data_IF_935185002005
#
_entry.id   IF_935185002005
#
_cell.length_a   1.000
_cell.length_b   1.000
_cell.length_c   1.000
_cell.angle_alpha   90.00
_cell.angle_beta   90.00
_cell.angle_gamma   90.00
#
_symmetry.space_group_name_H-M   'P 1'
#
loop_
_entity.id
_entity.type
_entity.pdbx_description
1 polymer ?
#
# COMPACT_ATOMS: atom_id res chain seq x y z
N UNK A 1 -2.33 26.24 -55.63
CA UNK A 1 -3.33 25.28 -54.85
C UNK A 1 -1.80 24.26 -54.10
N UNK A 2 -1.61 24.16 -52.52
CA UNK A 2 -0.69 24.34 -51.70
C UNK A 2 -1.51 23.33 -50.75
N UNK A 3 -1.17 21.86 -51.40
CA UNK A 3 -1.32 20.64 -50.24
C UNK A 3 -0.95 20.42 -48.95
N UNK A 4 -1.27 21.41 -47.94
CA UNK A 4 -0.94 20.91 -46.95
C UNK A 4 -0.64 19.04 -46.26
N UNK A 5 0.00 18.75 -46.11
CA UNK A 5 0.21 17.52 -45.41
C UNK A 5 0.20 17.47 -43.53
N UNK A 6 -1.00 16.93 -43.46
CA UNK A 6 -1.08 16.85 -41.84
C UNK A 6 -0.29 15.63 -41.35
N UNK A 7 0.55 15.95 -40.61
CA UNK A 7 0.99 15.14 -39.95
C UNK A 7 0.34 14.64 -38.74
N UNK A 8 0.80 13.15 -38.11
CA UNK A 8 -0.33 12.09 -37.33
C UNK A 8 0.30 12.96 -36.02
N UNK A 9 -0.74 13.72 -35.14
CA UNK A 9 -0.90 14.05 -33.61
C UNK A 9 0.11 12.88 -32.57
N UNK A 10 1.59 13.08 -32.35
CA UNK A 10 1.95 11.78 -31.65
C UNK A 10 0.79 11.77 -30.21
N UNK A 11 0.30 10.61 -30.18
CA UNK A 11 -0.42 9.63 -29.02
C UNK A 11 0.24 9.95 -27.81
N UNK A 12 0.48 10.43 -26.87
CA UNK A 12 1.31 10.47 -25.77
C UNK A 12 0.36 9.38 -25.25
N UNK A 13 0.80 8.15 -25.53
CA UNK A 13 0.19 6.66 -24.96
C UNK A 13 1.64 6.57 -23.25
N UNK A 14 0.79 6.37 -22.48
CA UNK A 14 1.43 5.35 -21.42
C UNK A 14 2.82 4.20 -22.22
N UNK A 15 3.83 4.40 -21.89
CA UNK A 15 4.99 4.09 -22.73
C UNK A 15 4.81 2.83 -22.37
N UNK A 16 4.47 1.82 -22.61
CA UNK A 16 4.25 -0.33 -21.79
C UNK A 16 6.26 -0.29 -21.74
N UNK A 17 6.22 -0.95 -20.93
CA UNK A 17 7.93 -1.59 -20.24
C UNK A 17 7.80 -2.39 -22.24
N UNK A 18 9.70 -2.20 -22.07
CA UNK A 18 10.48 -3.64 -23.31
C UNK A 18 10.70 -4.42 -22.75
N UNK A 19 10.17 -6.15 -23.36
CA UNK A 19 10.28 -7.05 -23.00
C UNK A 19 11.11 -7.50 -22.42
N UNK A 20 12.90 -6.96 -22.93
CA UNK A 20 13.62 -7.06 -22.59
C UNK A 20 14.06 -6.90 -20.18
N UNK A 21 13.51 -5.37 -20.49
CA UNK A 21 13.42 -4.55 -19.22
C UNK A 21 12.40 -5.69 -18.13
N UNK A 22 11.38 -6.71 -19.06
CA UNK A 22 10.56 -7.54 -18.08
C UNK A 22 10.85 -8.36 -17.91
N UNK A 23 11.76 -8.93 -18.97
CA UNK A 23 12.56 -10.02 -18.53
C UNK A 23 13.65 -10.56 -17.35
N UNK A 24 14.06 -9.01 -17.19
CA UNK A 24 14.99 -9.12 -16.32
C UNK A 24 14.65 -8.46 -14.57
N UNK A 25 13.12 -7.94 -14.72
CA UNK A 25 12.61 -7.68 -13.68
C UNK A 25 12.27 -8.60 -12.49
N UNK A 26 12.88 -8.94 -11.33
CA UNK A 26 12.82 -9.45 -10.09
C UNK A 26 11.51 -8.61 -9.58
N UNK A 27 10.68 -9.05 -8.56
CA UNK A 27 10.05 -8.71 -7.59
C UNK A 27 10.57 -7.56 -7.12
N UNK A 28 11.87 -7.65 -6.40
CA UNK A 28 12.30 -7.47 -5.96
C UNK A 28 12.95 -5.83 -6.60
N UNK A 29 12.55 -5.99 -7.47
CA UNK A 29 13.43 -4.24 -8.44
C UNK A 29 12.06 -3.98 -8.93
N UNK A 30 10.51 -3.90 -8.42
CA UNK A 30 9.19 -3.41 -8.74
C UNK A 30 9.47 -2.70 -7.62
N UNK A 31 9.45 -1.38 -7.51
CA UNK A 31 8.67 -0.61 -6.54
C UNK A 31 7.42 -0.33 -6.08
N UNK A 32 6.28 0.52 -7.36
CA UNK A 32 5.23 0.10 -7.72
C UNK A 32 4.92 -0.04 -9.27
N UNK A 33 3.55 -0.70 -9.13
CA UNK A 33 3.33 -0.94 -10.59
C UNK A 33 1.90 -0.36 -10.67
N UNK A 34 1.79 -0.40 -12.24
CA UNK A 34 0.39 -0.07 -12.56
C UNK A 34 -0.07 -0.70 -14.02
N UNK A 35 -1.25 -1.59 -13.64
CA UNK A 35 -1.96 -2.23 -15.16
C UNK A 35 -3.48 -2.12 -14.86
N UNK A 36 -3.87 -2.07 -16.77
CA UNK A 36 -5.56 -2.10 -16.69
C UNK A 36 -6.03 -3.37 -16.06
N UNK A 37 -7.36 -2.63 -15.35
CA UNK A 37 -7.91 -3.74 -14.30
C UNK A 37 -8.50 -4.78 -15.28
N UNK A 38 -8.72 -4.38 -16.22
CA UNK A 38 -8.75 -5.51 -17.17
C UNK A 38 -7.97 -7.02 -17.62
N UNK A 39 -7.20 -6.22 -17.66
CA UNK A 39 -5.48 -7.16 -17.51
C UNK A 39 -5.41 -7.76 -16.73
N UNK A 40 -5.46 -7.06 -15.01
CA UNK A 40 -4.95 -7.75 -13.84
C UNK A 40 -6.32 -8.87 -14.23
N UNK A 41 -7.70 -9.00 -14.29
CA UNK A 41 -8.51 -9.34 -14.08
C UNK A 41 -8.28 -11.23 -15.21
N UNK A 42 -7.68 -11.30 -15.90
CA UNK A 42 -7.18 -11.66 -16.76
C UNK A 42 -6.50 -12.74 -16.54
N UNK A 43 -5.23 -11.75 -16.03
CA UNK A 43 -3.65 -12.43 -15.87
C UNK A 43 -3.90 -13.22 -14.16
N UNK A 44 -4.89 -12.49 -13.36
CA UNK A 44 -5.23 -13.54 -12.06
C UNK A 44 -6.30 -13.70 -11.43
N UNK A 45 -6.90 -14.44 -12.52
CA UNK A 45 -8.47 -15.02 -12.19
C UNK A 45 -8.56 -15.72 -10.87
N UNK A 46 -7.42 -16.34 -10.75
CA UNK A 46 -7.54 -17.21 -9.24
C UNK A 46 -7.65 -15.89 -7.79
N UNK A 47 -7.41 -15.16 -7.89
CA UNK A 47 -6.92 -13.91 -6.60
C UNK A 47 -7.94 -12.81 -6.90
N UNK A 48 -8.64 -12.45 -7.85
CA UNK A 48 -9.86 -11.87 -8.76
C UNK A 48 -10.74 -12.42 -9.71
N UNK A 49 -11.99 -12.34 -8.73
CA UNK A 49 -13.41 -12.47 -8.97
C UNK A 49 -14.07 -11.62 -9.79
N UNK A 50 -14.81 -11.49 -10.65
CA UNK A 50 -16.12 -10.38 -10.65
C UNK A 50 -16.72 -11.41 -11.23
N UNK A 51 -18.34 -11.20 -10.10
CA UNK A 51 -19.07 -12.31 -10.17
C UNK A 51 -20.50 -11.38 -10.23
N UNK A 52 -21.00 -10.87 -11.21
CA UNK A 52 -22.23 -9.92 -11.30
C UNK A 52 -21.84 -8.51 -10.74
N UNK A 53 -22.52 -8.44 -9.98
CA UNK A 53 -22.14 -6.67 -9.25
C UNK A 53 -20.99 -7.06 -8.07
N UNK A 54 -20.17 -7.73 -7.88
CA UNK A 54 -19.75 -7.81 -7.36
C UNK A 54 -17.63 -8.16 -7.52
N UNK A 55 -16.74 -7.60 -7.06
CA UNK A 55 -15.22 -7.67 -7.24
C UNK A 55 -15.30 -8.75 -5.80
N UNK A 56 -14.90 -9.60 -5.85
CA UNK A 56 -14.37 -11.16 -5.04
C UNK A 56 -12.77 -10.62 -5.01
N UNK A 57 -12.79 -10.46 -3.95
CA UNK A 57 -10.82 -10.98 -3.14
C UNK A 57 -11.29 -12.18 -2.48
N UNK A 58 -11.05 -13.02 -3.03
CA UNK A 58 -11.28 -14.29 -1.86
C UNK A 58 -10.35 -14.37 -0.55
N UNK A 59 -11.17 -13.88 0.45
CA UNK A 59 -10.88 -13.95 1.33
C UNK A 59 -10.59 -15.32 2.10
N UNK A 60 -9.74 -15.53 3.49
CA UNK A 60 -9.96 -17.21 3.32
C UNK A 60 -10.91 -17.68 4.24
N UNK A 61 -11.57 -18.99 4.04
CA UNK A 61 -11.95 -20.02 5.26
C UNK A 61 -10.52 -20.77 5.79
N UNK A 62 -9.31 -20.54 5.77
CA UNK A 62 -8.30 -20.81 6.19
C UNK A 62 -7.11 -19.89 6.44
N UNK A 63 -6.14 -20.30 7.61
CA UNK A 63 -5.49 -19.38 8.53
C UNK A 63 -4.36 -18.55 7.42
N UNK A 64 -4.35 -16.75 7.58
CA UNK A 64 -4.01 -15.72 7.18
C UNK A 64 -2.78 -15.72 6.51
N UNK A 65 -1.79 -16.62 7.42
CA UNK A 65 -0.16 -16.30 7.15
C UNK A 65 0.16 -16.97 6.49
N UNK A 66 -0.62 -18.20 5.45
CA UNK A 66 -0.24 -18.95 4.47
C UNK A 66 -0.13 -18.99 3.24
N UNK A 67 -1.37 -18.20 2.80
CA UNK A 67 -1.80 -18.19 1.45
C UNK A 67 -1.51 -16.48 0.78
N UNK A 68 -0.77 -16.63 -0.09
CA UNK A 68 -0.29 -15.46 -1.44
C UNK A 68 -1.58 -14.75 -1.38
N UNK A 69 -1.37 -13.82 -2.13
CA UNK A 69 -2.41 -13.12 -2.83
C UNK A 69 -2.04 -11.25 -2.91
N UNK A 70 -2.86 -10.62 -2.67
CA UNK A 70 -2.21 -8.86 -2.17
C UNK A 70 -3.76 -8.26 -1.36
N UNK A 71 -3.17 -7.27 -0.88
CA UNK A 71 -3.74 -6.63 0.46
C UNK A 71 -4.52 -5.51 -0.48
N UNK A 72 -5.75 -5.58 -1.11
CA UNK A 72 -6.99 -4.91 -1.34
C UNK A 72 -7.55 -4.32 -0.59
N UNK A 73 -7.46 -2.31 -1.03
CA UNK A 73 -7.18 -1.54 0.19
C UNK A 73 -8.79 -1.09 -0.81
N UNK A 74 -9.95 -0.84 0.36
CA UNK A 74 -11.02 0.01 -0.21
C UNK A 74 -12.08 0.28 0.60
N UNK A 75 -13.64 0.47 0.55
CA UNK A 75 -14.78 1.42 1.32
C UNK A 75 -15.58 -0.04 1.17
N UNK A 76 -15.47 -0.85 0.31
CA UNK A 76 -16.82 -2.06 0.42
C UNK A 76 -17.10 -1.77 -0.73
N UNK A 77 -17.06 -0.74 -1.72
CA UNK A 77 -17.78 -0.48 -2.90
C UNK A 77 -16.94 -0.17 -3.91
N UNK A 78 -16.61 -0.16 -5.12
CA UNK A 78 -15.24 0.14 -6.29
C UNK A 78 -16.07 0.22 -7.44
N UNK A 79 -15.84 1.57 -8.10
CA UNK A 79 -16.00 2.08 -9.73
C UNK A 79 -14.95 0.93 -10.12
N UNK A 80 -15.86 0.52 -11.43
CA UNK A 80 -14.91 -0.06 -12.71
C UNK A 80 -15.29 -0.02 -13.86
N UNK A 81 -14.40 0.97 -14.56
CA UNK A 81 -14.78 1.83 -15.56
C UNK A 81 -16.10 1.97 -16.03
N UNK A 82 -16.47 3.42 -14.71
CA UNK A 82 -17.72 3.99 -14.71
C UNK A 82 -18.90 3.38 -13.96
N UNK A 83 -18.88 1.21 -13.97
CA UNK A 83 -20.00 0.67 -13.16
C UNK A 83 -20.01 0.43 -11.99
N UNK A 84 -20.49 0.35 -10.81
CA UNK A 84 -20.62 0.26 -9.46
C UNK A 84 -20.38 -1.05 -9.12
N UNK A 85 -19.65 -1.22 -8.33
CA UNK A 85 -19.53 -3.38 -7.41
C UNK A 85 -19.06 -2.83 -6.81
N UNK A 86 -19.76 -4.11 -5.45
CA UNK A 86 -19.40 -4.70 -4.24
C UNK A 86 -18.24 -5.14 -4.19
N UNK A 87 -17.15 -4.23 -3.38
CA UNK A 87 -15.40 -5.00 -3.15
C UNK A 87 -16.07 -5.85 -1.58
N UNK A 88 -15.60 -7.35 -1.99
CA UNK A 88 -15.37 -8.15 -0.94
C UNK A 88 -13.57 -8.69 -0.75
N UNK A 89 -13.24 -9.13 0.39
CA UNK A 89 -11.85 -9.18 0.67
C UNK A 89 -10.77 -8.20 0.49
N UNK A 90 -11.57 -7.04 1.28
CA UNK A 90 -10.26 -6.15 1.28
C UNK A 90 -10.43 -5.45 2.62
N UNK A 91 -9.26 -4.95 3.02
CA UNK A 91 -8.80 -4.16 3.87
C UNK A 91 -9.35 -2.58 3.46
N UNK A 92 -10.25 -2.15 4.84
CA UNK A 92 -10.52 -0.62 5.22
C UNK A 92 -9.67 0.40 4.83
N UNK A 93 -9.85 1.32 3.97
CA UNK A 93 -8.73 2.07 3.99
C UNK A 93 -8.22 3.49 5.06
N UNK A 94 -8.94 3.22 6.55
CA UNK A 94 -9.54 3.92 7.51
C UNK A 94 -9.61 2.40 8.75
N UNK A 95 -8.63 2.40 9.48
CA UNK A 95 -8.96 1.45 10.53
C UNK A 95 -8.35 1.50 11.80
N UNK A 96 -9.45 1.75 12.79
CA UNK A 96 -9.30 2.16 14.26
C UNK A 96 -8.47 1.19 15.32
N UNK A 97 -7.64 1.94 15.80
CA UNK A 97 -7.13 0.42 16.47
C UNK A 97 -7.08 0.90 18.36
N UNK A 98 -7.00 0.02 18.72
CA UNK A 98 -7.18 0.29 20.29
C UNK A 98 -5.82 -0.42 21.47
N UNK A 99 -5.55 -1.23 20.50
CA UNK A 99 -4.32 -1.81 21.73
C UNK A 99 -3.07 -2.00 20.78
N UNK A 100 -1.62 -2.37 21.59
CA UNK A 100 -0.83 -2.54 20.87
C UNK A 100 -1.04 -3.92 20.26
N UNK A 101 -1.85 -4.76 20.75
CA UNK A 101 -1.91 -6.18 19.80
C UNK A 101 -2.18 -5.97 18.23
N UNK A 102 -3.99 -5.05 18.47
CA UNK A 102 -4.13 -4.44 17.17
C UNK A 102 -3.06 -3.81 16.16
N UNK A 103 -2.17 -2.91 16.87
CA UNK A 103 -1.05 -2.36 15.94
C UNK A 103 -0.12 -3.55 15.44
N UNK A 104 0.39 -4.28 15.90
CA UNK A 104 1.01 -4.86 15.45
C UNK A 104 0.33 -5.88 14.93
N UNK A 105 -0.89 -6.47 15.06
CA UNK A 105 -1.27 -7.47 13.78
C UNK A 105 -1.76 -6.80 12.65
N UNK A 106 -2.24 -5.47 12.89
CA UNK A 106 -2.19 -4.51 11.72
C UNK A 106 -0.94 -4.36 10.89
N UNK A 107 0.27 -4.23 11.46
CA UNK A 107 1.35 -3.69 10.96
C UNK A 107 1.93 -5.19 9.86
N UNK A 108 1.72 -6.03 10.79
CA UNK A 108 2.32 -7.44 10.40
C UNK A 108 1.06 -8.16 8.67
N UNK A 109 0.02 -7.72 8.96
CA UNK A 109 -1.22 -7.57 8.09
C UNK A 109 -0.89 -7.01 7.08
N UNK A 110 -0.41 -5.64 7.36
CA UNK A 110 -0.48 -4.56 5.88
C UNK A 110 1.11 -5.14 5.19
N UNK A 111 1.81 -5.70 5.89
CA UNK A 111 3.32 -5.57 5.12
C UNK A 111 3.47 -6.84 5.16
N UNK A 112 2.48 -7.78 4.81
CA UNK A 112 2.60 -9.61 4.59
C UNK A 112 2.00 -9.68 3.11
N UNK A 113 1.66 -9.10 2.58
CA UNK A 113 1.57 -9.07 1.10
C UNK A 113 1.80 -7.60 0.70
N UNK A 114 1.92 -7.57 -1.14
CA UNK A 114 1.84 -6.04 -2.05
C UNK A 114 0.56 -5.62 -1.77
N UNK A 115 0.30 -4.43 -1.54
CA UNK A 115 -0.89 -3.62 -1.71
C UNK A 115 -1.31 -3.52 -2.87
N UNK A 116 -2.83 -3.48 -3.60
CA UNK A 116 -3.68 -3.25 -4.29
C UNK A 116 -4.76 -2.17 -4.09
N UNK A 117 -4.56 -0.98 -4.85
CA UNK A 117 -5.60 0.18 -5.12
C UNK A 117 -6.25 -0.10 -6.87
N UNK A 118 -7.58 0.39 -6.39
CA UNK A 118 -8.05 1.05 -7.63
C UNK A 118 -8.07 2.16 -8.40
N UNK A 119 -7.85 2.59 -9.13
CA UNK A 119 -7.41 3.78 -9.86
C UNK A 119 -8.33 4.24 -11.01
N UNK A 120 -9.59 5.45 -10.89
CA UNK A 120 -10.14 5.82 -12.28
C UNK A 120 -9.62 6.89 -12.62
N UNK A 121 -9.70 6.67 -13.92
CA UNK A 121 -8.93 7.86 -14.77
C UNK A 121 -9.84 8.32 -15.87
N UNK A 122 -9.85 9.31 -16.01
CA UNK A 122 -10.48 9.98 -16.98
C UNK A 122 -9.32 11.20 -17.92
N UNK A 123 -9.86 11.11 -19.38
CA UNK A 123 -8.98 12.15 -20.27
C UNK A 123 -9.83 13.08 -20.38
N UNK A 124 -9.15 14.53 -20.19
CA UNK A 124 -9.43 15.69 -20.72
C UNK A 124 -10.41 15.55 -22.41
N UNK A 125 -10.32 14.55 -22.87
CA UNK A 125 -10.39 14.46 -24.60
C UNK A 125 -11.97 13.69 -24.47
N UNK A 126 -11.64 12.46 -23.31
CA UNK A 126 -13.34 12.08 -23.44
C UNK A 126 -13.61 11.41 -21.91
N UNK A 127 -14.21 12.48 -21.57
CA UNK A 127 -14.69 12.39 -20.23
C UNK A 127 -15.81 11.58 -20.02
N UNK A 128 -16.22 11.16 -21.12
CA UNK A 128 -17.09 10.32 -20.47
C UNK A 128 -16.44 8.57 -20.78
N UNK A 129 -15.49 8.43 -21.06
CA UNK A 129 -14.49 7.54 -21.06
C UNK A 129 -13.51 7.35 -20.07
N UNK A 130 -13.87 6.94 -18.50
CA UNK A 130 -14.03 6.22 -16.93
C UNK A 130 -12.69 5.12 -17.77
N UNK A 131 -11.38 5.02 -17.25
CA UNK A 131 -10.56 3.56 -17.32
C UNK A 131 -10.50 3.77 -15.62
N UNK A 132 -10.70 2.08 -15.46
CA UNK A 132 -9.82 1.46 -14.51
C UNK A 132 -8.32 0.55 -14.18
N UNK A 133 -7.60 1.60 -13.57
CA UNK A 133 -6.63 0.81 -13.23
C UNK A 133 -6.11 0.07 -12.00
N UNK A 134 -5.42 -0.99 -11.86
CA UNK A 134 -4.60 -1.30 -10.81
C UNK A 134 -3.52 -1.36 -10.59
N UNK A 135 -3.21 -0.30 -9.51
CA UNK A 135 -2.16 0.02 -9.11
C UNK A 135 -1.60 -0.95 -7.33
N UNK A 136 -0.12 -1.10 -7.81
CA UNK A 136 0.55 -2.86 -7.11
C UNK A 136 1.66 -1.46 -5.80
N UNK A 137 1.83 -2.02 -4.82
CA UNK A 137 2.68 -0.98 -3.84
C UNK A 137 3.67 -2.15 -3.17
N UNK A 138 4.23 -2.65 -3.63
CA UNK A 138 5.12 -3.52 -3.70
C UNK A 138 6.00 -3.47 -1.87
N UNK A 139 5.34 -4.02 -1.26
CA UNK A 139 5.49 -3.75 0.22
C UNK A 139 6.80 -5.50 0.55
N UNK A 140 7.01 -5.67 -0.67
CA UNK A 140 8.67 -6.92 -0.31
C UNK A 140 9.70 -5.67 -0.66
N UNK A 141 9.51 -5.20 -1.66
CA UNK A 141 10.83 -3.94 -2.48
C UNK A 141 11.38 -3.00 -0.70
N UNK A 142 12.47 -3.08 -0.60
CA UNK A 142 13.38 -3.23 0.60
C UNK A 142 12.75 -1.18 0.55
N UNK A 143 13.10 -0.32 -0.05
CA UNK A 143 12.56 1.00 -0.23
C UNK A 143 11.23 1.59 0.39
N UNK A 144 10.37 0.64 -0.04
CA UNK A 144 8.85 1.12 -0.42
C UNK A 144 8.58 0.25 1.18
N UNK A 145 8.88 -0.60 1.79
CA UNK A 145 9.24 -1.17 2.92
C UNK A 145 9.38 -0.67 4.12
N UNK A 146 10.80 0.10 3.53
CA UNK A 146 11.52 1.56 4.82
C UNK A 146 10.42 2.37 5.02
N UNK A 147 9.87 2.74 3.77
CA UNK A 147 9.12 4.18 4.06
C UNK A 147 7.62 4.27 4.71
N UNK A 148 7.10 2.81 4.69
CA UNK A 148 6.33 2.54 5.42
C UNK A 148 6.30 2.21 6.88
N UNK A 149 6.97 1.84 6.84
CA UNK A 149 8.16 1.11 8.34
C UNK A 149 8.64 2.44 9.43
N UNK A 150 9.26 2.90 8.42
CA UNK A 150 9.35 4.40 9.34
C UNK A 150 8.90 5.15 9.43
N UNK A 151 7.33 5.48 8.54
CA UNK A 151 6.25 6.22 9.00
C UNK A 151 5.61 5.83 10.56
N UNK A 152 5.46 4.54 10.87
CA UNK A 152 4.93 3.79 11.72
C UNK A 152 5.99 3.76 12.95
N UNK A 153 7.16 4.20 12.54
CA UNK A 153 8.06 3.96 13.71
C UNK A 153 8.39 5.34 14.43
N UNK A 154 8.22 6.37 13.77
CA UNK A 154 8.28 7.77 13.40
C UNK A 154 7.21 8.52 14.23
N UNK A 155 5.87 8.21 13.75
CA UNK A 155 4.94 8.61 14.57
C UNK A 155 4.70 8.05 16.23
N UNK A 156 4.76 6.52 16.51
CA UNK A 156 4.72 6.16 17.48
C UNK A 156 6.02 6.68 18.50
N UNK A 157 6.99 6.79 17.79
CA UNK A 157 8.47 7.81 18.62
C UNK A 157 7.93 9.21 19.60
N UNK A 158 6.83 9.82 18.72
CA UNK A 158 6.63 11.26 18.71
C UNK A 158 5.35 11.44 20.17
N UNK A 159 4.82 10.45 20.36
CA UNK A 159 2.92 10.30 20.72
C UNK A 159 3.05 9.23 21.82
N UNK A 160 3.45 8.91 22.41
CA UNK A 160 4.04 8.05 23.47
C UNK A 160 2.89 8.11 24.54
N UNK A 161 1.73 7.29 24.34
CA UNK A 161 0.42 7.29 25.51
C UNK A 161 -0.92 8.46 25.18
N UNK A 162 -1.12 8.95 23.85
CA UNK A 162 -2.00 9.65 23.14
C UNK A 162 -2.28 9.04 21.76
N UNK A 163 -3.64 9.41 21.73
CA UNK A 163 -3.81 9.20 20.39
C UNK A 163 -3.46 9.97 19.19
N UNK A 164 -3.16 9.06 18.05
CA UNK A 164 -2.67 10.02 17.07
C UNK A 164 -2.97 9.25 15.61
N UNK A 165 -3.13 9.79 15.02
CA UNK A 165 -3.58 9.01 13.23
C UNK A 165 -2.04 8.93 12.12
N UNK A 166 -2.27 7.99 11.60
CA UNK A 166 -1.29 8.26 10.40
C UNK A 166 -1.59 7.75 9.27
N UNK A 167 -1.42 8.38 8.11
CA UNK A 167 -2.12 8.24 7.08
C UNK A 167 -0.57 7.83 6.23
N UNK A 168 -0.94 6.89 4.92
CA UNK A 168 0.23 6.56 3.98
C UNK A 168 -0.75 7.19 2.31
N UNK A 169 0.12 7.89 1.83
CA UNK A 169 -0.51 8.64 0.83
C UNK A 169 0.13 8.63 -0.72
N UNK A 170 -0.17 7.79 -1.87
CA UNK A 170 0.37 7.72 -2.69
C UNK A 170 -0.31 8.36 -4.44
N UNK A 171 -1.47 9.37 -3.94
CA UNK A 171 -1.70 10.44 -4.90
C UNK A 171 -0.95 10.81 -5.50
N UNK A 172 0.16 11.68 -5.48
CA UNK A 172 1.25 12.28 -6.04
C UNK A 172 2.04 11.91 -7.07
N UNK A 173 2.45 10.05 -6.53
CA UNK A 173 3.05 9.29 -7.11
C UNK A 173 2.55 8.72 -8.64
N UNK A 174 1.04 9.27 -8.37
CA UNK A 174 0.36 8.24 -9.58
C UNK A 174 0.05 9.56 -10.20
N UNK A 175 -0.56 10.59 -9.77
CA UNK A 175 -0.27 11.52 -10.70
C UNK A 175 0.00 12.42 -11.60
N UNK A 176 1.61 12.13 -11.14
CA UNK A 176 3.07 12.48 -11.61
C UNK A 176 2.97 11.08 -12.47
N UNK A 177 2.60 10.03 -12.57
CA UNK A 177 2.85 8.81 -13.60
C UNK A 177 1.76 9.42 -14.95
N UNK A 178 0.28 9.94 -14.77
CA UNK A 178 -0.22 9.90 -15.86
C UNK A 178 0.30 11.25 -16.87
N UNK A 179 0.21 11.32 -17.87
CA UNK A 179 0.52 12.48 -18.82
C UNK A 179 -0.49 13.77 -17.99
N UNK A 180 -0.23 14.55 -18.60
CA UNK A 180 -1.24 16.16 -18.46
C UNK A 180 -1.94 16.00 -19.47
N UNK A 181 -3.12 16.36 -18.82
CA UNK A 181 -4.53 15.85 -19.37
C UNK A 181 -5.41 15.02 -18.92
N UNK A 182 -4.96 14.27 -18.47
CA UNK A 182 -5.18 13.04 -17.38
C UNK A 182 -5.37 13.38 -16.22
N UNK A 183 -7.04 13.00 -15.85
CA UNK A 183 -7.47 13.25 -14.31
C UNK A 183 -7.51 12.30 -13.41
N UNK A 184 -6.96 11.86 -12.10
CA UNK A 184 -7.18 10.72 -11.37
C UNK A 184 -8.45 11.02 -10.42
N UNK A 185 -9.69 10.48 -10.77
CA UNK A 185 -10.97 10.73 -10.27
C UNK A 185 -11.15 10.33 -9.12
N UNK A 186 -10.63 9.18 -8.59
CA UNK A 186 -10.66 8.89 -6.98
C UNK A 186 -9.19 9.27 -6.72
N UNK A 187 -8.37 10.25 -6.85
CA UNK A 187 -7.26 10.19 -6.19
C UNK A 187 -7.13 10.36 -4.72
N UNK A 188 -8.12 10.80 -3.71
CA UNK A 188 -8.56 10.10 -2.07
C UNK A 188 -8.27 8.57 -1.94
N UNK A 189 -8.73 7.84 -2.77
CA UNK A 189 -8.89 6.34 -2.81
C UNK A 189 -7.65 5.43 -2.73
N UNK A 190 -6.09 6.67 -3.10
CA UNK A 190 -4.60 6.14 -2.87
C UNK A 190 -4.58 6.43 -1.69
N UNK A 191 -4.91 6.66 -0.95
CA UNK A 191 -4.39 6.53 1.12
C UNK A 191 -5.22 6.41 2.00
N UNK A 192 -4.39 5.45 2.68
CA UNK A 192 -4.77 4.53 3.56
C UNK A 192 -4.29 5.31 5.31
N UNK A 193 -5.25 5.04 5.94
CA UNK A 193 -4.98 5.09 7.57
C UNK A 193 -5.16 4.54 8.48
N UNK A 194 -4.35 4.85 9.69
CA UNK A 194 -5.00 4.17 10.42
C UNK A 194 -5.00 4.91 11.83
N UNK A 195 -5.34 5.03 13.13
CA UNK A 195 -5.97 5.89 13.83
C UNK A 195 -5.63 5.38 15.46
N UNK A 196 -4.97 4.87 16.20
CA UNK A 196 -4.42 4.36 17.52
C UNK A 196 -4.91 5.34 18.80
N UNK A 197 -6.01 4.99 19.16
CA UNK A 197 -7.06 5.58 20.39
C UNK A 197 -5.86 5.39 21.42
N UNK A 198 -5.57 5.89 22.65
CA UNK A 198 -4.97 5.60 23.44
C UNK A 198 -6.38 5.86 24.68
N UNK A 199 -6.22 4.70 25.64
CA UNK A 199 -6.74 5.26 26.92
C UNK A 199 -6.47 6.24 27.92
N UNK A 200 -5.98 7.91 27.57
CA UNK A 200 -5.68 8.40 27.83
C UNK A 200 -7.21 9.36 28.15
N UNK A 201 -7.09 9.68 29.83
CA UNK A 201 -7.84 10.67 29.99
C UNK A 201 -7.50 11.86 29.63
N UNK A 202 -6.65 12.57 28.94
CA UNK A 202 -6.29 13.96 28.63
C UNK A 202 -5.50 13.65 26.89
N UNK A 203 -6.47 13.15 25.85
CA UNK A 203 -5.84 13.21 24.50
C UNK A 203 -5.69 15.00 24.07
N UNK A 204 -5.04 15.81 25.07
CA UNK A 204 -5.28 17.13 24.27
C UNK A 204 -4.35 17.51 22.99
N UNK A 205 -3.38 16.89 22.58
CA UNK A 205 -2.48 16.72 21.36
C UNK A 205 -3.77 16.53 20.05
N UNK A 206 -4.32 15.34 20.38
CA UNK A 206 -5.01 15.04 19.73
C UNK A 206 -6.31 15.66 19.03
N UNK A 207 -6.84 16.60 20.25
CA UNK A 207 -8.20 17.50 20.37
C UNK A 207 -7.59 18.81 19.23
N UNK A 208 -6.42 19.46 19.61
CA UNK A 208 -5.35 20.15 19.05
C UNK A 208 -5.06 19.72 17.32
N UNK A 209 -5.57 18.24 16.94
CA UNK A 209 -4.56 18.40 15.53
C UNK A 209 -3.20 17.57 15.69
N UNK A 210 -2.46 18.17 16.07
CA UNK A 210 -1.24 18.31 16.38
C UNK A 210 -0.56 16.39 16.33
N UNK A 211 -1.77 15.46 16.33
CA UNK A 211 -1.33 14.13 16.29
C UNK A 211 -1.45 13.27 14.67
N UNK A 212 -1.72 14.25 14.36
CA UNK A 212 -1.94 13.85 12.63
C UNK A 212 -0.57 13.56 12.24
N UNK A 213 -0.53 12.39 11.52
CA UNK A 213 0.88 12.33 10.15
C UNK A 213 0.60 11.80 9.34
N UNK A 214 1.08 12.88 8.31
CA UNK A 214 0.96 11.29 6.95
C UNK A 214 2.32 11.79 6.07
N UNK A 215 2.59 10.29 5.37
CA UNK A 215 3.57 9.81 5.14
C UNK A 215 3.89 9.66 3.28
N UNK A 216 3.93 10.42 2.49
CA UNK A 216 4.12 10.35 1.07
C UNK A 216 5.23 9.49 0.84
N UNK A 217 4.70 8.07 -0.04
CA UNK A 217 4.97 7.44 -0.14
C UNK A 217 5.71 7.06 -1.67
N UNK A 218 7.18 7.55 -2.05
CA UNK A 218 7.23 7.45 -3.51
C UNK A 218 8.22 6.36 -3.85
N UNK A 219 8.09 6.14 -5.40
CA UNK A 219 8.49 5.53 -5.67
C UNK A 219 8.31 4.75 -7.35
N UNK A 220 8.91 4.49 -7.93
CA UNK A 220 9.46 4.28 -9.43
C UNK A 220 7.82 3.41 -10.01
N UNK A 221 6.95 3.96 -10.89
CA UNK A 221 5.86 3.52 -11.11
C UNK A 221 6.54 2.95 -12.74
N UNK A 222 6.06 1.26 -12.66
CA UNK A 222 6.32 0.31 -13.64
C UNK A 222 4.55 0.20 -14.52
N UNK A 223 4.91 0.43 -16.03
CA UNK A 223 3.46 0.38 -16.99
C UNK A 223 3.68 -1.38 -16.97
N UNK A 224 2.34 -2.10 -16.00
CA UNK A 224 2.36 -2.93 -17.08
C UNK A 224 1.10 -3.55 -17.83
N UNK A 225 1.02 -2.57 -18.63
CA UNK A 225 0.22 -2.67 -20.04
C UNK A 225 0.60 -3.07 -21.13
N UNK A 226 0.17 -4.15 -21.60
CA UNK A 226 0.47 -4.92 -22.71
C UNK A 226 -0.44 -5.90 -23.34
N UNK A 227 -0.65 -5.68 -25.06
CA UNK A 227 -1.28 -5.76 -26.08
C UNK A 227 -0.40 -7.30 -26.56
N UNK A 228 1.07 -7.84 -26.42
CA UNK A 228 1.44 -9.22 -26.93
C UNK A 228 1.60 -10.21 -25.86
N UNK A 229 1.48 -11.20 -26.27
CA UNK A 229 1.17 -12.63 -25.57
C UNK A 229 1.88 -12.88 -24.94
N UNK A 230 3.44 -12.68 -25.41
CA UNK A 230 4.66 -13.29 -24.81
C UNK A 230 4.75 -12.09 -23.66
N UNK A 231 4.70 -10.74 -23.13
CA UNK A 231 4.31 -9.52 -22.51
C UNK A 231 3.53 -10.16 -21.70
N UNK A 232 2.39 -10.48 -21.86
CA UNK A 232 1.41 -11.28 -20.70
C UNK A 232 1.76 -12.14 -20.33
N UNK A 233 2.47 -13.07 -20.73
CA UNK A 233 2.80 -14.34 -20.13
C UNK A 233 3.73 -14.05 -18.64
N UNK A 234 5.05 -13.24 -19.23
CA UNK A 234 6.06 -12.01 -18.25
C UNK A 234 5.06 -11.25 -17.52
N UNK A 235 4.35 -10.92 -17.40
CA UNK A 235 3.65 -10.37 -16.55
C UNK A 235 2.91 -10.88 -15.79
N UNK A 236 2.06 -12.06 -15.72
CA UNK A 236 1.11 -13.31 -15.06
C UNK A 236 2.37 -13.82 -14.53
N UNK A 237 3.57 -14.18 -14.43
CA UNK A 237 4.40 -14.96 -13.93
C UNK A 237 5.15 -14.05 -12.55
N UNK A 238 5.19 -12.87 -13.29
CA UNK A 238 5.64 -12.04 -12.24
C UNK A 238 5.03 -10.91 -11.20
N UNK A 239 3.83 -11.33 -11.61
CA UNK A 239 2.23 -10.87 -10.37
C UNK A 239 2.44 -12.36 -9.73
N UNK A 240 2.03 -13.47 -10.29
CA UNK A 240 1.84 -14.78 -9.38
C UNK A 240 2.98 -14.67 -8.33
N UNK A 241 4.63 -14.47 -8.78
CA UNK A 241 5.53 -14.57 -7.99
C UNK A 241 5.38 -13.16 -6.82
N UNK A 242 5.19 -11.85 -7.03
CA UNK A 242 4.59 -11.03 -5.81
C UNK A 242 3.54 -11.75 -5.20
N UNK A 243 2.40 -12.47 -5.76
CA UNK A 243 1.44 -13.13 -4.98
C UNK A 243 2.33 -13.97 -4.28
N UNK A 244 3.08 -14.88 -4.13
CA UNK A 244 2.96 -15.36 -3.51
C UNK A 244 3.39 -15.29 -2.07
N UNK A 245 3.25 -16.62 -0.84
CA UNK A 245 2.85 -15.90 0.24
C UNK A 245 4.74 -15.72 0.66
N UNK A 246 4.72 -14.54 1.92
CA UNK A 246 5.96 -14.50 2.47
C UNK A 246 6.09 -15.38 3.45
N UNK A 247 6.51 -16.72 2.98
CA UNK A 247 7.65 -17.68 3.87
C UNK A 247 8.36 -16.68 4.48
N UNK A 248 7.89 -16.59 5.91
CA UNK A 248 9.07 -16.17 6.95
C UNK A 248 9.96 -17.93 6.81
N UNK A 249 10.93 -17.99 6.19
CA UNK A 249 11.58 -18.84 6.74
C UNK A 249 12.15 -18.25 8.31
N UNK A 250 11.22 -19.08 9.30
CA UNK A 250 12.32 -18.54 10.60
C UNK A 250 13.53 -19.84 10.45
N UNK A 251 14.13 -19.03 10.00
CA UNK A 251 15.84 -19.58 10.49
C UNK A 251 16.50 -20.12 11.64
N UNK A 252 15.73 -20.92 12.39
CA UNK A 252 16.17 -21.32 13.72
C UNK A 252 17.20 -22.18 13.09
N UNK A 253 18.47 -21.70 12.63
CA UNK A 253 19.95 -22.07 12.33
C UNK A 253 20.83 -21.29 12.21
N UNK A 254 20.99 -20.28 13.07
CA UNK A 254 22.49 -19.96 13.39
C UNK A 254 22.35 -19.73 15.38
N UNK A 255 22.65 -20.61 15.63
CA UNK A 255 23.08 -19.97 17.26
C UNK A 255 24.31 -19.23 17.18
N UNK A 256 24.38 -18.21 17.57
CA UNK A 256 25.24 -17.11 18.66
C UNK A 256 24.27 -16.58 19.88
N UNK A 257 23.63 -16.92 20.81
CA UNK A 257 23.75 -15.56 21.71
C UNK A 257 24.91 -15.44 22.50
N UNK A 258 25.08 -14.08 21.16
CA UNK A 258 26.02 -12.87 21.98
C UNK A 258 25.60 -12.03 22.71
N UNK A 259 25.33 -12.24 24.33
CA UNK A 259 25.14 -11.46 25.03
C UNK A 259 25.12 -9.93 25.11
N UNK A 260 24.17 -9.90 24.58
CA UNK A 260 24.07 -7.94 25.27
C UNK A 260 22.59 -7.60 25.43
N UNK A 261 21.85 -8.59 26.39
CA UNK A 261 20.56 -8.10 27.15
C UNK A 261 21.26 -7.24 28.49
N UNK A 262 21.86 -6.56 27.90
CA UNK A 262 22.28 -5.34 29.46
C UNK A 262 22.14 -3.95 29.08
N UNK A 263 21.88 -3.34 27.93
CA UNK A 263 21.36 -2.26 27.57
C UNK A 263 19.64 -1.99 27.59
N UNK A 264 19.01 -2.95 27.08
CA UNK A 264 17.41 -2.83 26.86
C UNK A 264 16.74 -2.89 28.92
N UNK A 265 17.58 -3.39 29.66
CA UNK A 265 16.92 -4.06 30.84
C UNK A 265 17.56 -2.07 31.68
N UNK A 266 19.01 -1.48 31.41
CA UNK A 266 19.26 -0.32 32.09
C UNK A 266 18.65 0.62 31.49
N UNK A 267 17.78 0.54 30.64
CA UNK A 267 16.39 1.82 29.94
C UNK A 267 15.70 1.72 30.76
N UNK A 268 15.00 0.16 30.83
CA UNK A 268 13.89 0.24 31.50
C UNK A 268 14.10 0.06 33.17
N UNK A 269 15.10 -0.03 33.61
CA UNK A 269 15.47 0.25 34.94
C UNK A 269 15.80 1.72 34.91
N UNK A 270 16.49 2.83 34.27
CA UNK A 270 16.23 4.31 34.44
C UNK A 270 14.99 5.15 34.45
N UNK A 271 14.07 3.97 33.40
CA UNK A 271 12.77 4.70 33.23
C UNK A 271 11.68 4.54 34.25
N UNK A 272 11.71 3.44 35.05
CA UNK A 272 11.13 3.06 36.52
C UNK A 272 11.82 4.19 37.32
N UNK A 273 13.39 4.77 37.71
CA UNK A 273 13.85 5.59 38.38
C UNK A 273 13.37 7.24 38.56
N UNK A 274 13.30 7.26 36.73
CA UNK A 274 12.75 8.74 36.44
C UNK A 274 11.05 8.99 36.51
N UNK A 275 10.39 7.81 36.27
CA UNK A 275 9.03 7.65 37.31
C UNK A 275 8.66 7.68 38.27
N UNK A 276 9.87 7.22 39.25
CA UNK A 276 9.61 7.42 40.63
C UNK A 276 9.58 8.61 41.54
N UNK A 277 11.09 9.12 40.84
CA UNK A 277 11.54 10.24 40.83
C UNK A 277 10.61 11.69 40.73
N UNK A 278 9.67 11.41 39.98
CA UNK A 278 8.67 12.80 39.36
C UNK A 278 7.73 12.27 40.23
N UNK A 279 7.50 11.13 40.59
CA UNK A 279 5.91 11.01 41.93
C UNK A 279 6.49 11.17 43.17
N UNK A 280 7.66 11.53 43.19
CA UNK A 280 7.92 11.77 44.97
C UNK A 280 8.20 13.20 45.39
N UNK A 281 8.39 14.09 43.68
CA UNK A 281 8.49 15.20 43.59
C UNK A 281 7.75 16.27 43.73
N UNK A 282 6.08 16.15 43.46
CA UNK A 282 4.59 16.87 43.89
C UNK A 282 4.26 16.54 45.40
N UNK A 283 5.12 16.21 46.37
CA UNK A 283 4.17 16.66 47.54
C UNK A 283 5.14 18.01 48.61
N UNK A 284 5.56 18.96 48.31
CA UNK A 284 5.43 20.06 49.10
C UNK A 284 5.52 21.38 48.53
#
# INVERSE_FOLDING_TARGET
>A
MATAACEPVARTSLSSISSGELRSLWTCDCELALLPLAQLLRLQPGVFQLRGEQLAVPGPGEPQAARGGFNVFGDGLVRLDGQLYRLSGYIKRYVELTNYCDYKDYRETILSKPMLFFINVQTQKDTSKERTYAFLVNTRHPKIRRQIEQGMDTVISSVIGESYRLQFDFQEVVENFFPPGTEVVNGDSLSFAYEFKADALFDFFYWFGLSNSTVKVNGKVLNLSSTSPEKKETIKLFLEKMSEPLIRRSSFSDRKFSVTSRGMLKILTNMWKVARAKSKGRIT
#
